data_IF_961231989000
#
_entry.id   IF_961231989000
#
_cell.length_a   1.000
_cell.length_b   1.000
_cell.length_c   1.000
_cell.angle_alpha   90.00
_cell.angle_beta   90.00
_cell.angle_gamma   90.00
#
_symmetry.space_group_name_H-M   'P 1'
#
loop_
_entity.id
_entity.type
_entity.pdbx_description
1 polymer ?
#
# COMPACT_ATOMS: atom_id res chain seq x y z
N UNK A 1 -4.65 -7.28 -25.49
CA UNK A 1 -5.31 -7.76 -24.34
C UNK A 1 -4.68 -8.00 -23.43
N UNK A 2 -4.79 -6.95 -22.53
CA UNK A 2 -3.66 -7.25 -21.41
C UNK A 2 -4.56 -8.08 -20.36
N UNK A 3 -3.58 -8.68 -20.05
CA UNK A 3 -3.44 -9.91 -18.92
C UNK A 3 -2.84 -9.62 -17.81
N UNK A 4 -2.15 -8.21 -18.18
CA UNK A 4 -1.15 -7.77 -16.76
C UNK A 4 -2.00 -6.98 -15.90
N UNK A 5 -3.26 -7.20 -15.25
CA UNK A 5 -3.87 -6.39 -14.67
C UNK A 5 -2.96 -6.18 -12.96
N UNK A 6 -3.17 -5.38 -12.73
CA UNK A 6 -2.13 -4.91 -11.17
C UNK A 6 -3.05 -5.93 -9.86
N UNK A 7 -2.38 -6.56 -9.30
CA UNK A 7 -3.46 -6.88 -8.02
C UNK A 7 -3.47 -5.73 -6.81
N UNK A 8 -4.41 -5.72 -6.36
CA UNK A 8 -5.16 -4.90 -5.36
C UNK A 8 -5.44 -5.69 -3.90
N UNK A 9 -5.09 -6.09 -2.55
CA UNK A 9 -5.48 -6.73 -1.79
C UNK A 9 -6.33 -5.49 -0.92
N UNK A 10 -7.28 -6.12 -0.61
CA UNK A 10 -8.26 -4.77 -0.13
C UNK A 10 -8.37 -5.89 1.55
N UNK A 11 -7.93 -4.98 2.42
CA UNK A 11 -8.32 -5.77 3.81
C UNK A 11 -8.99 -5.06 4.73
N UNK A 12 -10.23 -5.26 4.78
CA UNK A 12 -11.52 -4.42 5.37
C UNK A 12 -12.46 -5.38 5.52
N UNK A 13 -12.82 -5.15 7.03
CA UNK A 13 -13.80 -5.94 7.54
C UNK A 13 -15.30 -5.82 6.97
N UNK A 14 -15.58 -4.32 6.58
CA UNK A 14 -16.85 -4.03 6.24
C UNK A 14 -17.50 -4.26 4.62
N UNK A 15 -18.09 -5.39 4.70
CA UNK A 15 -18.43 -5.78 3.01
C UNK A 15 -18.68 -5.07 2.41
N UNK A 16 -19.69 -3.95 3.06
CA UNK A 16 -19.92 -2.82 1.73
C UNK A 16 -19.44 -2.09 1.25
N UNK A 17 -17.97 -2.25 2.58
CA UNK A 17 -16.96 -1.37 1.51
C UNK A 17 -16.22 -2.23 0.56
N UNK A 18 -16.30 -3.26 0.94
CA UNK A 18 -15.58 -4.49 0.49
C UNK A 18 -15.48 -4.38 -0.91
N UNK A 19 -17.20 -4.31 -1.23
CA UNK A 19 -17.73 -4.77 -2.63
C UNK A 19 -17.73 -3.65 -3.03
N UNK A 20 -17.88 -2.70 -2.90
CA UNK A 20 -17.66 -0.84 -3.47
C UNK A 20 -16.88 -0.46 -3.78
N UNK A 21 -15.42 -1.02 -2.85
CA UNK A 21 -14.25 -0.85 -3.17
C UNK A 21 -13.61 -1.58 -4.50
N UNK A 22 -14.00 -3.26 -4.16
CA UNK A 22 -13.77 -3.97 -5.31
C UNK A 22 -14.13 -4.08 -6.81
N UNK A 23 -15.81 -3.16 -6.37
CA UNK A 23 -16.41 -3.04 -8.03
C UNK A 23 -15.44 -2.09 -8.70
N UNK A 24 -15.71 -1.03 -8.07
CA UNK A 24 -14.56 0.71 -8.25
C UNK A 24 -13.08 0.28 -9.03
N UNK A 25 -12.56 -0.91 -8.56
CA UNK A 25 -11.04 -1.64 -8.70
C UNK A 25 -11.40 -2.07 -10.26
N UNK A 26 -12.11 -2.71 -10.22
CA UNK A 26 -12.62 -3.86 -11.83
C UNK A 26 -13.11 -3.31 -12.65
N UNK A 27 -13.76 -2.35 -12.05
CA UNK A 27 -14.45 -1.41 -13.17
C UNK A 27 -13.48 -0.52 -14.14
N UNK A 28 -12.20 -0.03 -13.46
CA UNK A 28 -11.15 0.59 -13.73
C UNK A 28 -9.79 -0.14 -13.90
N UNK A 29 -10.15 -1.68 -14.17
CA UNK A 29 -9.00 -2.58 -15.16
C UNK A 29 -7.95 -2.93 -13.63
N UNK A 30 -8.21 -3.27 -12.58
CA UNK A 30 -7.39 -3.32 -11.69
C UNK A 30 -8.12 -5.15 -11.00
N UNK A 31 -7.15 -6.21 -11.15
CA UNK A 31 -7.98 -7.30 -9.82
C UNK A 31 -8.09 -6.79 -8.31
N UNK A 32 -8.49 -7.13 -8.06
CA UNK A 32 -9.19 -6.85 -6.48
C UNK A 32 -9.68 -8.34 -5.71
N UNK A 33 -8.52 -8.41 -4.62
CA UNK A 33 -8.35 -9.61 -3.72
C UNK A 33 -8.98 -9.00 -2.27
N UNK A 34 -9.99 -9.44 -1.61
CA UNK A 34 -10.59 -8.74 -0.40
C UNK A 34 -9.83 -9.82 0.39
N UNK A 35 -9.71 -9.55 1.39
CA UNK A 35 -9.80 -10.16 2.67
C UNK A 35 -10.59 -9.02 3.79
N UNK A 36 -11.02 -9.74 5.10
CA UNK A 36 -11.79 -9.23 6.26
C UNK A 36 -11.52 -9.20 7.60
N UNK A 37 -9.73 -10.41 7.59
CA UNK A 37 -9.28 -9.97 8.60
C UNK A 37 -7.76 -9.65 8.53
N UNK A 38 -7.41 -9.63 9.44
CA UNK A 38 -5.47 -9.04 9.17
C UNK A 38 -4.72 -10.60 8.90
N UNK A 39 -5.65 -11.55 9.70
CA UNK A 39 -4.94 -12.96 9.53
C UNK A 39 -5.45 -13.22 8.02
N UNK A 40 -6.19 -13.08 7.85
CA UNK A 40 -6.50 -13.85 5.92
C UNK A 40 -5.96 -12.71 5.30
N UNK A 41 -5.89 -11.52 5.51
CA UNK A 41 -5.13 -10.09 4.44
C UNK A 41 -3.78 -10.66 4.30
N UNK A 42 -3.42 -11.59 5.73
CA UNK A 42 -1.47 -11.67 5.45
C UNK A 42 -1.52 -12.90 4.78
N UNK A 43 -2.26 -14.49 5.17
CA UNK A 43 -2.18 -15.24 4.34
C UNK A 43 -2.29 -14.72 2.62
N UNK A 44 -3.17 -13.74 2.05
CA UNK A 44 -3.66 -13.92 0.87
C UNK A 44 -2.18 -12.81 0.14
N UNK A 45 -1.86 -11.94 1.21
CA UNK A 45 -0.84 -11.05 0.61
C UNK A 45 0.46 -12.08 0.38
N UNK A 46 0.49 -12.80 1.20
CA UNK A 46 1.81 -14.30 0.61
C UNK A 46 1.58 -15.09 -0.30
N UNK A 47 0.44 -15.36 -0.40
CA UNK A 47 -0.55 -16.46 -1.48
C UNK A 47 -0.38 -15.93 -2.90
N UNK A 48 -0.78 -14.67 -2.90
CA UNK A 48 -1.12 -13.59 -4.30
C UNK A 48 0.10 -12.69 -4.80
N UNK A 49 0.66 -12.40 -3.19
CA UNK A 49 1.78 -11.12 -4.23
C UNK A 49 1.23 -10.37 -4.59
N UNK A 50 0.29 -9.24 -3.82
CA UNK A 50 -0.15 -8.32 -4.78
C UNK A 50 0.66 -6.88 -5.12
N UNK A 51 -0.09 -6.20 -6.00
CA UNK A 51 1.25 -5.18 -6.50
C UNK A 51 0.30 -3.66 -5.32
N UNK A 52 -0.25 -3.91 -4.48
CA UNK A 52 -0.74 -2.68 -3.58
C UNK A 52 -1.77 -3.29 -2.64
N UNK A 53 -1.85 -2.46 -1.50
CA UNK A 53 -2.56 -3.44 -0.50
C UNK A 53 -3.16 -1.84 -0.09
N UNK A 54 -4.48 -2.32 0.35
CA UNK A 54 -5.21 -1.08 0.27
C UNK A 54 -5.72 -1.86 2.18
N UNK A 55 -5.41 -1.17 3.46
CA UNK A 55 -5.89 -1.55 4.44
C UNK A 55 -6.52 -0.71 5.82
N UNK A 56 -7.51 -1.16 5.87
CA UNK A 56 -8.38 -0.25 6.89
C UNK A 56 -7.48 -0.75 8.60
N UNK A 57 -7.31 -0.08 9.77
CA UNK A 57 -6.82 0.52 10.73
C UNK A 57 -7.64 -0.73 11.45
N UNK A 58 -8.77 -0.55 11.53
CA UNK A 58 -9.65 -0.99 12.80
C UNK A 58 -10.39 -2.78 12.32
N UNK A 59 -9.60 -3.15 12.25
CA UNK A 59 -9.84 -4.91 11.89
C UNK A 59 -9.72 -5.75 13.06
N UNK A 60 -11.32 -6.52 12.62
CA UNK A 60 -11.61 -7.37 14.02
C UNK A 60 -10.72 -7.94 14.94
N UNK A 61 -9.66 -8.72 13.97
CA UNK A 61 -8.47 -9.24 14.75
C UNK A 61 -6.88 -8.69 15.55
N UNK A 62 -6.85 -8.14 14.56
CA UNK A 62 -5.57 -7.23 15.10
C UNK A 62 -5.76 -5.90 14.62
N UNK A 63 -4.66 -5.17 15.33
CA UNK A 63 -4.46 -3.69 14.28
C UNK A 63 -3.84 -3.87 13.27
N UNK A 64 -4.47 -2.79 12.34
CA UNK A 64 -4.06 -2.68 10.94
C UNK A 64 -2.35 -1.99 10.87
N UNK A 65 -2.33 -1.10 11.81
CA UNK A 65 -0.97 -0.98 11.76
C UNK A 65 0.39 -2.63 12.01
N UNK A 66 0.05 -3.09 12.55
CA UNK A 66 0.50 -4.18 12.75
C UNK A 66 0.85 -5.09 11.74
N UNK A 67 0.13 -5.33 10.32
CA UNK A 67 0.20 -5.40 9.36
C UNK A 67 1.45 -4.45 8.70
N UNK A 68 1.12 -3.59 8.44
CA UNK A 68 2.24 -3.07 7.83
C UNK A 68 3.39 -3.11 8.88
N UNK A 69 3.75 -3.38 9.55
CA UNK A 69 5.19 -3.80 10.25
C UNK A 69 5.38 -5.50 9.90
N UNK A 70 4.33 -6.27 9.88
CA UNK A 70 4.65 -7.14 9.43
C UNK A 70 4.93 -7.22 7.48
N UNK A 71 4.36 -6.47 6.56
CA UNK A 71 4.62 -6.36 5.39
C UNK A 71 5.73 -5.66 5.48
N UNK A 72 6.26 -4.51 6.25
CA UNK A 72 7.66 -3.82 6.19
C UNK A 72 8.77 -4.60 6.52
N UNK A 73 8.82 -5.78 7.01
CA UNK A 73 10.05 -6.35 7.32
C UNK A 73 11.04 -7.46 6.08
N UNK A 74 9.46 -7.54 5.44
CA UNK A 74 10.54 -8.28 4.17
C UNK A 74 10.38 -7.50 2.52
N UNK A 75 9.10 -6.48 2.63
CA UNK A 75 8.43 -6.15 1.06
C UNK A 75 8.25 -4.86 1.48
N UNK A 76 8.33 -4.44 0.03
CA UNK A 76 8.39 -3.13 -0.75
C UNK A 76 6.89 -1.92 -0.68
N UNK A 77 5.97 -3.20 -1.02
CA UNK A 77 4.74 -3.51 -1.82
C UNK A 77 3.84 -2.23 -1.30
N UNK A 78 3.48 -1.21 -2.13
CA UNK A 78 2.98 0.24 -1.74
C UNK A 78 1.32 -0.18 -0.55
N UNK A 79 1.20 0.38 0.35
CA UNK A 79 0.17 0.35 1.04
C UNK A 79 -0.15 1.53 1.66
N UNK A 80 -1.93 1.22 0.97
CA UNK A 80 -2.48 2.25 1.50
C UNK A 80 -3.26 2.17 2.27
N UNK A 81 -3.33 3.03 3.36
CA UNK A 81 -4.59 3.12 4.71
C UNK A 81 -5.38 3.67 4.53
N UNK A 82 -7.07 3.26 4.88
CA UNK A 82 -7.96 3.84 4.53
C UNK A 82 -9.00 3.52 5.49
N UNK A 83 -8.83 4.51 6.12
CA UNK A 83 -9.35 4.48 7.94
C UNK A 83 -10.26 5.35 8.14
N UNK A 84 -11.18 5.35 8.91
CA UNK A 84 -11.94 6.38 10.26
C UNK A 84 -11.18 7.12 10.97
N UNK A 85 -10.49 6.29 11.13
CA UNK A 85 -9.44 7.77 12.45
C UNK A 85 -8.63 8.82 11.57
N UNK A 86 -8.99 9.89 12.40
CA UNK A 86 -8.56 11.05 11.57
C UNK A 86 -7.52 11.99 12.22
N UNK A 87 -7.09 11.34 13.38
CA UNK A 87 -6.18 12.15 14.85
C UNK A 87 -5.32 12.15 13.72
N UNK A 88 -4.20 13.40 13.56
CA UNK A 88 -2.87 13.18 13.34
C UNK A 88 -1.97 12.65 13.77
N UNK A 89 -2.12 12.16 14.94
CA UNK A 89 -1.08 10.93 15.50
C UNK A 89 -1.31 9.74 14.73
N UNK A 90 -2.83 9.47 14.30
CA UNK A 90 -2.89 7.99 13.88
C UNK A 90 -2.23 7.82 12.11
N UNK A 91 -1.98 9.34 11.68
CA UNK A 91 -1.29 9.24 10.76
C UNK A 91 -0.18 9.55 10.35
N UNK A 92 0.58 9.79 11.44
CA UNK A 92 1.58 10.06 11.76
C UNK A 92 2.32 8.55 11.32
N UNK A 93 1.63 8.03 12.28
CA UNK A 93 1.96 6.68 12.99
C UNK A 93 1.73 5.68 11.96
N UNK A 94 0.94 5.71 11.46
CA UNK A 94 0.67 4.76 9.93
C UNK A 94 1.81 4.69 8.89
N UNK A 95 1.92 6.38 8.79
CA UNK A 95 3.03 6.81 7.40
C UNK A 95 4.88 6.47 8.04
N UNK A 96 4.86 6.62 9.53
CA UNK A 96 6.20 6.17 9.83
C UNK A 96 6.48 4.82 10.11
N UNK A 97 5.22 4.20 10.10
CA UNK A 97 5.42 2.25 10.09
C UNK A 97 6.01 1.88 8.54
N UNK A 98 5.16 2.55 7.71
CA UNK A 98 6.01 2.68 6.36
C UNK A 98 4.60 2.36 4.81
N UNK A 99 3.88 3.00 5.55
CA UNK A 99 2.46 3.47 4.68
C UNK A 99 2.75 4.40 3.85
N UNK A 100 2.45 4.21 2.50
CA UNK A 100 2.77 4.83 1.89
C UNK A 100 1.53 6.24 1.75
N UNK A 101 0.63 6.29 1.84
CA UNK A 101 -0.85 6.59 2.13
C UNK A 101 -1.35 6.65 2.81
N UNK A 102 -2.65 7.53 3.26
CA UNK A 102 -3.48 7.76 4.08
C UNK A 102 -5.00 8.33 3.99
N UNK A 103 -5.76 7.79 3.69
CA UNK A 103 -7.05 8.20 3.17
C UNK A 103 -8.13 8.00 4.35
N UNK A 104 -8.99 9.27 4.60
CA UNK A 104 -9.78 9.15 5.70
C UNK A 104 -11.25 8.83 4.82
N UNK A 105 -12.28 7.94 5.78
CA UNK A 105 -13.31 7.78 5.66
C UNK A 105 -13.93 8.89 5.78
N UNK A 106 -15.19 9.00 5.14
CA UNK A 106 -15.68 8.70 3.98
C UNK A 106 -14.73 9.36 2.61
N UNK A 107 -14.54 8.55 1.92
CA UNK A 107 -13.62 8.93 0.95
C UNK A 107 -14.16 9.39 -0.62
N UNK A 108 -13.70 9.87 -1.37
CA UNK A 108 -14.49 9.83 -2.93
C UNK A 108 -13.45 8.66 -3.88
N UNK A 109 -14.77 8.52 -4.52
CA UNK A 109 -13.89 7.70 -5.33
C UNK A 109 -12.67 7.76 -6.61
N UNK A 110 -12.94 9.52 -6.77
CA UNK A 110 -11.81 9.63 -7.44
C UNK A 110 -10.63 9.78 -6.83
N UNK A 111 -10.44 10.73 -5.66
CA UNK A 111 -9.31 10.33 -4.70
C UNK A 111 -8.77 9.17 -4.75
N UNK A 112 -9.65 7.96 -4.50
CA UNK A 112 -8.80 6.29 -4.06
C UNK A 112 -8.51 6.22 -5.36
N UNK A 113 -8.79 6.38 -6.59
CA UNK A 113 -8.04 6.13 -7.84
C UNK A 113 -7.25 6.38 -8.06
N UNK A 114 -7.14 7.89 -7.60
CA UNK A 114 -5.73 8.82 -7.95
C UNK A 114 -5.20 8.24 -7.13
N UNK A 115 -5.22 8.02 -6.28
CA UNK A 115 -3.80 7.38 -4.79
C UNK A 115 -3.10 6.00 -5.56
N UNK A 116 -4.32 5.12 -5.95
CA UNK A 116 -3.92 3.64 -6.13
C UNK A 116 -3.41 4.15 -7.64
N UNK A 117 -3.65 4.88 -8.77
CA UNK A 117 -2.25 4.98 -10.00
C UNK A 117 -1.44 5.45 -9.26
N UNK A 118 -1.03 6.28 -8.29
CA UNK A 118 0.00 6.98 -7.64
C UNK A 118 0.73 5.95 -7.62
N UNK A 119 0.42 5.41 -6.37
CA UNK A 119 1.26 4.24 -5.74
C UNK A 119 1.88 3.03 -6.74
N UNK A 120 0.54 3.08 -7.69
CA UNK A 120 1.25 1.81 -8.60
C UNK A 120 2.62 2.57 -9.73
N UNK A 121 2.31 3.84 -9.89
CA UNK A 121 3.00 4.55 -10.80
C UNK A 121 4.56 4.61 -9.91
N UNK A 122 4.71 5.15 -8.19
CA UNK A 122 6.12 5.08 -7.48
C UNK A 122 6.59 3.40 -7.57
N UNK A 123 5.83 2.78 -6.99
CA UNK A 123 6.77 1.57 -7.21
C UNK A 123 7.25 1.21 -8.55
N UNK A 124 6.85 1.01 -9.63
CA UNK A 124 6.85 0.89 -11.00
C UNK A 124 8.22 1.80 -11.54
N UNK A 125 8.44 2.70 -11.29
CA UNK A 125 9.22 3.61 -10.59
C UNK A 125 10.71 3.42 -9.84
N UNK A 126 10.17 3.04 -9.17
CA UNK A 126 10.97 2.54 -8.07
C UNK A 126 11.78 1.46 -8.43
N UNK A 127 11.44 0.27 -9.16
CA UNK A 127 11.93 -0.46 -9.51
C UNK A 127 13.10 -0.45 -10.81
N UNK A 128 12.35 0.29 -11.66
CA UNK A 128 13.09 0.89 -12.92
C UNK A 128 14.16 1.18 -12.45
N UNK A 129 14.23 2.23 -11.57
CA UNK A 129 15.22 3.29 -10.86
C UNK A 129 16.02 2.28 -10.25
N UNK A 130 16.44 1.27 -9.97
CA UNK A 130 16.85 0.04 -9.14
C UNK A 130 17.92 -0.45 -10.06
N UNK A 131 17.79 -0.68 -11.51
CA UNK A 131 17.93 -1.06 -12.70
C UNK A 131 19.11 -0.48 -12.48
N UNK A 132 19.68 0.09 -12.96
CA UNK A 132 20.67 0.23 -13.40
C UNK A 132 21.66 0.58 -13.28
N UNK A 133 21.71 0.18 -13.17
CA UNK A 133 22.13 0.10 -13.05
C UNK A 133 21.91 1.21 -12.83
N UNK A 134 22.12 1.16 -12.78
CA UNK A 134 21.61 1.61 -12.78
C UNK A 134 21.56 2.33 -11.66
N UNK A 135 21.41 2.32 -11.87
CA UNK A 135 21.25 2.98 -11.51
C UNK A 135 20.70 3.69 -11.02
N UNK A 136 21.28 3.38 -10.47
CA UNK A 136 20.85 4.30 -9.68
C UNK A 136 20.95 4.38 -8.98
N UNK A 137 21.36 4.57 -8.33
CA UNK A 137 21.23 4.70 -7.58
C UNK A 137 20.80 4.87 -6.99
N UNK A 138 20.88 5.31 -7.14
CA UNK A 138 20.77 5.45 -6.01
C UNK A 138 20.45 5.90 -5.59
N UNK A 139 20.25 5.76 -5.38
CA UNK A 139 19.78 6.14 -4.47
C UNK A 139 19.67 5.89 -4.06
N UNK A 140 19.62 5.74 -4.00
CA UNK A 140 19.41 6.04 -3.50
C UNK A 140 18.88 6.17 -2.63
N UNK A 141 18.84 5.00 -3.48
CA UNK A 141 19.15 5.52 -2.49
C UNK A 141 18.99 5.53 -2.31
N UNK A 142 18.53 5.64 -2.36
CA UNK A 142 18.78 5.58 -1.99
C UNK A 142 17.86 5.50 -1.77
N UNK A 143 18.20 5.41 -1.36
CA UNK A 143 18.00 5.80 -1.02
C UNK A 143 17.40 6.07 -0.77
N UNK A 144 17.62 5.51 -1.30
CA UNK A 144 17.68 5.65 -0.45
C UNK A 144 16.95 6.29 -0.16
N UNK A 145 16.98 6.09 -0.57
CA UNK A 145 16.77 6.26 0.24
C UNK A 145 16.38 6.76 0.30
N UNK A 146 16.25 6.87 0.51
CA UNK A 146 16.47 7.15 0.42
C UNK A 146 16.20 7.73 0.53
N UNK A 147 16.32 7.54 0.58
CA UNK A 147 16.08 8.19 1.07
C UNK A 147 15.72 8.79 1.14
N UNK A 148 15.74 8.45 1.28
CA UNK A 148 15.48 8.59 1.72
C UNK A 148 15.62 8.55 2.04
N UNK A 149 15.27 8.09 1.58
CA UNK A 149 15.53 8.19 2.37
C UNK A 149 15.67 8.68 2.40
N UNK A 150 15.31 7.63 2.18
CA UNK A 150 15.61 7.98 2.62
C UNK A 150 15.67 7.89 2.14
N UNK A 151 15.72 7.69 2.07
CA UNK A 151 16.10 7.51 2.04
C UNK A 151 16.41 7.22 2.82
N UNK A 152 16.45 7.02 2.58
CA UNK A 152 17.08 6.85 2.90
C UNK A 152 16.77 7.40 3.29
N UNK A 153 15.94 6.53 2.63
CA UNK A 153 16.55 7.00 3.23
C UNK A 153 16.54 7.51 3.67
N UNK A 154 15.99 6.74 3.42
CA UNK A 154 16.87 7.44 4.10
C UNK A 154 17.19 7.27 4.34
N UNK A 155 16.90 6.77 4.88
CA UNK A 155 16.88 7.25 5.15
C UNK A 155 17.61 7.64 5.44
N UNK A 156 17.88 7.58 5.58
CA UNK A 156 17.96 7.34 5.94
C UNK A 156 17.76 7.91 6.77
N UNK A 157 17.77 7.29 6.52
CA UNK A 157 17.48 7.33 6.87
C UNK A 157 17.02 7.50 7.47
N UNK A 158 17.44 7.52 6.68
CA UNK A 158 17.50 7.39 7.10
C UNK A 158 17.67 7.74 7.47
#
# INVERSE_FOLDING_TARGET
MSNNKFKVLIIEDEANICSFIQTLLETNGYQALVAQTCVMGMTMFISYNPDLVILDLGLPDRDGLDAIRSIRQKYLTPIIVLSARTTEQDKIEALDLGANDYITKPFGTGELLARVRAALRTNRFGVLGGMPGGVFRAQGLEINYERRKALWTVPRSS
#
